data_IF_366839980179
#
_entry.id   IF_366839980179
#
_cell.length_a   1.000
_cell.length_b   1.000
_cell.length_c   1.000
_cell.angle_alpha   90.00
_cell.angle_beta   90.00
_cell.angle_gamma   90.00
#
_symmetry.space_group_name_H-M   'P 1'
#
loop_
_entity.id
_entity.type
_entity.pdbx_description
1 polymer ?
#
# COMPACT_ATOMS: atom_id res chain seq x y z
N UNK A 1 -4.71 -1.30 -14.10
CA UNK A 1 -3.47 -1.72 -13.67
C UNK A 1 -2.80 -1.68 -15.41
N UNK A 2 -2.05 -0.80 -15.28
CA UNK A 2 -0.84 -0.52 -16.23
C UNK A 2 0.42 -1.14 -15.97
N UNK A 3 0.46 -1.90 -16.50
CA UNK A 3 2.02 -2.63 -16.58
C UNK A 3 2.92 -2.94 -18.00
N UNK A 4 3.66 -2.84 -18.37
CA UNK A 4 4.38 -3.41 -19.51
C UNK A 4 4.15 -5.05 -19.77
N UNK A 5 3.75 -5.27 -20.76
CA UNK A 5 3.61 -6.73 -20.94
C UNK A 5 3.85 -7.12 -22.13
N UNK A 6 4.51 -6.65 -22.59
CA UNK A 6 5.29 -6.53 -24.45
C UNK A 6 6.47 -5.92 -24.35
N UNK A 7 7.67 -6.31 -25.19
CA UNK A 7 8.53 -5.69 -25.50
C UNK A 7 9.56 -6.05 -26.38
N UNK A 8 10.51 -5.68 -26.82
CA UNK A 8 11.44 -6.29 -27.95
C UNK A 8 12.67 -7.22 -27.16
N UNK A 9 12.87 -8.54 -27.08
CA UNK A 9 13.81 -9.15 -26.84
C UNK A 9 15.02 -8.74 -26.89
N UNK A 10 15.73 -7.67 -26.52
CA UNK A 10 17.19 -7.39 -26.83
C UNK A 10 18.21 -7.26 -25.76
N UNK A 11 19.45 -7.39 -25.86
CA UNK A 11 20.08 -7.76 -24.86
C UNK A 11 19.94 -6.64 -23.99
N UNK A 12 19.59 -5.19 -24.17
CA UNK A 12 19.77 -4.40 -22.91
C UNK A 12 19.05 -3.63 -22.68
N UNK A 13 17.51 -4.85 -22.80
CA UNK A 13 15.91 -4.39 -21.26
C UNK A 13 15.97 -6.09 -21.43
N UNK A 14 16.40 -5.86 -19.77
CA UNK A 14 16.12 -7.04 -18.85
C UNK A 14 15.09 -6.60 -17.73
N UNK A 15 14.59 -7.03 -16.92
CA UNK A 15 13.37 -7.31 -15.90
C UNK A 15 14.55 -7.36 -14.57
N UNK A 16 14.65 -6.04 -13.79
CA UNK A 16 14.87 -5.53 -12.47
C UNK A 16 14.76 -5.99 -11.64
N UNK A 17 15.01 -6.99 -10.58
CA UNK A 17 14.32 -7.12 -9.09
C UNK A 17 13.82 -8.56 -9.32
N UNK A 18 13.70 -9.56 -8.22
CA UNK A 18 13.23 -10.92 -8.10
C UNK A 18 11.84 -10.92 -7.57
N UNK A 19 11.40 -9.82 -7.16
CA UNK A 19 9.09 -9.35 -7.26
C UNK A 19 8.81 -7.89 -8.01
N UNK A 20 7.94 -7.78 -8.21
CA UNK A 20 7.74 -6.42 -8.55
C UNK A 20 8.61 -5.79 -9.45
N UNK A 21 8.97 -7.33 -10.57
CA UNK A 21 9.88 -7.13 -11.70
C UNK A 21 9.72 -5.58 -12.55
N UNK A 22 10.88 -5.04 -12.99
CA UNK A 22 10.68 -3.87 -14.04
C UNK A 22 11.47 -3.59 -14.62
N UNK A 23 11.22 -3.65 -16.04
CA UNK A 23 12.05 -3.39 -16.83
C UNK A 23 12.79 -2.35 -17.29
N UNK A 24 13.86 -2.62 -17.28
CA UNK A 24 15.02 -1.19 -17.60
C UNK A 24 16.07 -1.37 -18.75
N UNK A 25 15.95 -0.43 -18.84
CA UNK A 25 17.24 -0.11 -20.08
C UNK A 25 18.85 -0.23 -19.65
N UNK A 26 19.36 -0.86 -20.18
CA UNK A 26 21.10 -1.07 -19.48
C UNK A 26 21.40 0.89 -19.32
N UNK A 27 22.21 1.74 -18.78
CA UNK A 27 22.71 2.98 -18.65
C UNK A 27 21.99 3.82 -18.80
N UNK A 28 20.94 3.83 -17.57
CA UNK A 28 19.93 4.47 -16.80
C UNK A 28 18.99 5.35 -17.89
N UNK A 29 18.92 4.50 -19.37
CA UNK A 29 17.99 5.05 -20.35
C UNK A 29 16.46 4.71 -20.01
N UNK A 30 15.97 5.86 -20.47
CA UNK A 30 14.37 5.33 -19.91
C UNK A 30 13.73 4.92 -20.95
N UNK A 31 12.74 3.82 -20.92
CA UNK A 31 12.39 3.04 -21.76
C UNK A 31 10.84 3.81 -22.16
N UNK A 32 11.09 3.59 -23.74
CA UNK A 32 9.68 4.65 -24.03
C UNK A 32 8.49 3.28 -24.58
N UNK A 33 7.34 3.67 -23.65
CA UNK A 33 6.15 2.96 -23.69
C UNK A 33 4.71 3.46 -23.87
N UNK A 34 4.32 2.46 -24.62
CA UNK A 34 2.91 2.81 -25.54
C UNK A 34 1.99 2.35 -24.94
N UNK A 35 0.86 2.82 -24.85
CA UNK A 35 -0.58 2.25 -24.54
C UNK A 35 -1.47 1.60 -25.43
N UNK A 36 -1.50 -0.04 -25.60
CA UNK A 36 -2.28 -0.51 -26.22
C UNK A 36 -3.59 -0.91 -26.04
N UNK A 37 -5.01 -0.93 -26.24
CA UNK A 37 -5.73 -0.99 -25.78
C UNK A 37 -6.61 -2.23 -26.02
N UNK A 38 -5.76 -3.33 -24.67
CA UNK A 38 -6.46 -4.53 -25.16
C UNK A 38 -6.47 -4.94 -23.68
N UNK A 39 -7.30 -6.45 -23.13
CA UNK A 39 -7.56 -6.36 -21.77
C UNK A 39 -6.48 -7.71 -21.74
N UNK A 40 -5.97 -7.84 -20.60
CA UNK A 40 -5.23 -9.15 -20.26
C UNK A 40 -5.89 -9.50 -19.12
N UNK A 41 -6.91 -10.92 -19.20
CA UNK A 41 -7.65 -11.29 -17.96
C UNK A 41 -6.57 -12.48 -17.10
N UNK A 42 -6.51 -12.41 -15.69
CA UNK A 42 -5.56 -12.89 -14.72
C UNK A 42 -6.07 -13.26 -13.77
N UNK A 43 -5.90 -14.79 -13.90
CA UNK A 43 -6.60 -15.55 -12.50
C UNK A 43 -5.35 -15.59 -11.57
N UNK A 44 -4.17 -14.99 -11.59
CA UNK A 44 -3.12 -14.94 -10.62
C UNK A 44 -3.25 -15.17 -9.06
N UNK A 45 -4.55 -13.97 -8.64
CA UNK A 45 -4.99 -13.40 -7.99
C UNK A 45 -6.02 -14.40 -6.78
N UNK A 46 -6.64 -14.87 -7.78
CA UNK A 46 -7.68 -16.32 -7.49
C UNK A 46 -7.12 -16.90 -5.96
N UNK A 47 -7.78 -16.90 -4.86
CA UNK A 47 -7.02 -18.01 -3.40
C UNK A 47 -6.89 -18.75 -3.70
N UNK A 48 -7.48 -20.15 -4.89
CA UNK A 48 -6.86 -21.26 -4.76
C UNK A 48 -5.62 -20.79 -5.60
N UNK A 49 -5.39 -20.33 -6.52
CA UNK A 49 -4.24 -20.38 -6.96
C UNK A 49 -3.47 -19.86 -6.35
N UNK A 50 -3.06 -18.93 -5.70
CA UNK A 50 -2.72 -18.17 -4.32
C UNK A 50 -2.28 -19.52 -3.27
N UNK A 51 -2.82 -19.84 -2.97
CA UNK A 51 -2.65 -21.42 -1.93
C UNK A 51 -2.22 -22.10 -2.63
N UNK A 52 -2.08 -22.63 -3.83
CA UNK A 52 -1.86 -23.78 -4.36
C UNK A 52 -0.21 -23.79 -4.94
N UNK A 53 0.11 -22.38 -5.36
CA UNK A 53 1.53 -21.75 -5.65
C UNK A 53 2.78 -21.81 -4.67
N UNK A 54 1.82 -21.57 -3.12
CA UNK A 54 2.56 -21.26 -1.84
C UNK A 54 3.33 -19.85 -1.92
N UNK A 55 2.63 -18.51 -2.95
CA UNK A 55 2.82 -17.38 -3.87
C UNK A 55 3.35 -16.71 -2.67
N UNK A 56 2.41 -16.13 -1.44
CA UNK A 56 2.74 -15.61 -0.60
C UNK A 56 4.11 -15.47 0.45
N UNK A 57 4.62 -16.98 0.49
CA UNK A 57 5.70 -17.91 1.58
C UNK A 57 6.98 -17.26 0.49
N UNK A 58 6.69 -17.55 -0.76
CA UNK A 58 8.28 -17.49 -1.53
C UNK A 58 8.05 -15.94 -1.54
N UNK A 59 6.99 -15.33 -2.21
CA UNK A 59 7.39 -13.69 -2.32
C UNK A 59 8.24 -12.89 -1.07
N UNK A 60 8.17 -13.18 0.28
CA UNK A 60 8.11 -12.98 1.62
C UNK A 60 9.97 -13.69 2.03
N UNK A 61 10.30 -14.70 1.26
CA UNK A 61 11.54 -14.89 1.45
C UNK A 61 12.34 -14.27 0.23
N UNK A 62 11.92 -14.03 -1.00
CA UNK A 62 12.71 -13.10 -1.90
C UNK A 62 12.94 -11.67 -1.41
N UNK A 63 12.03 -11.60 -0.81
CA UNK A 63 11.94 -9.85 -0.58
C UNK A 63 12.98 -9.52 0.73
N UNK A 64 13.33 -11.01 1.81
CA UNK A 64 13.88 -10.93 2.78
C UNK A 64 15.57 -11.29 2.35
N UNK A 65 15.51 -11.88 1.33
CA UNK A 65 16.66 -12.10 0.39
C UNK A 65 17.30 -10.75 -0.33
N UNK A 66 16.04 -9.64 -0.92
CA UNK A 66 16.84 -8.62 -1.62
C UNK A 66 16.81 -8.03 -0.41
N UNK A 67 16.02 -7.57 0.72
CA UNK A 67 16.33 -6.40 1.85
C UNK A 67 17.86 -7.11 1.86
N UNK A 68 18.24 -8.05 2.39
CA UNK A 68 19.61 -8.38 2.97
C UNK A 68 20.95 -8.29 1.89
N UNK A 69 20.77 -8.08 0.74
CA UNK A 69 21.84 -8.07 -0.14
C UNK A 69 21.84 -6.63 -0.84
N UNK A 70 20.26 -5.46 -0.73
CA UNK A 70 21.19 -4.31 -1.19
C UNK A 70 20.96 -3.36 -0.14
N UNK A 71 21.04 -2.04 -0.27
CA UNK A 71 20.36 -0.90 0.27
C UNK A 71 18.94 -0.61 -0.11
N UNK A 72 17.98 -1.21 0.88
CA UNK A 72 17.00 -1.34 0.42
C UNK A 72 16.46 -0.03 0.82
N UNK A 73 15.36 -0.07 0.36
CA UNK A 73 14.46 1.28 0.09
C UNK A 73 13.16 1.35 0.89
N UNK A 74 12.82 2.25 1.19
CA UNK A 74 11.54 2.19 2.25
C UNK A 74 10.51 2.05 1.44
N UNK A 75 10.24 1.75 0.04
CA UNK A 75 9.83 0.76 -1.10
C UNK A 75 9.42 -0.82 -0.99
N UNK A 76 10.60 -1.08 -0.48
CA UNK A 76 10.88 -2.94 -0.52
C UNK A 76 10.31 -2.83 0.83
N UNK A 77 10.43 -2.68 1.95
CA UNK A 77 9.77 -2.60 3.00
C UNK A 77 8.26 -2.48 3.36
N UNK A 78 8.00 -2.12 2.20
CA UNK A 78 6.42 -1.99 2.32
C UNK A 78 5.88 -2.79 1.60
N UNK A 79 6.59 -3.29 0.28
CA UNK A 79 6.28 -4.28 -0.69
C UNK A 79 6.29 -6.21 0.35
N UNK A 80 6.93 -5.79 1.45
CA UNK A 80 6.96 -7.12 2.35
C UNK A 80 6.38 -6.66 3.47
N UNK A 81 6.04 -5.70 3.89
CA UNK A 81 4.71 -5.60 4.38
C UNK A 81 3.29 -5.79 4.42
N UNK A 82 3.20 -6.07 2.71
CA UNK A 82 1.81 -6.07 1.78
C UNK A 82 2.25 -8.13 2.43
N UNK A 83 2.89 -8.43 2.03
CA UNK A 83 2.79 -10.17 1.59
C UNK A 83 2.63 -10.67 3.42
N UNK A 84 3.10 -10.25 4.70
CA UNK A 84 2.94 -10.13 5.91
C UNK A 84 1.44 -10.12 6.13
N UNK A 85 0.95 -9.18 5.84
CA UNK A 85 -0.57 -8.60 5.74
C UNK A 85 -1.68 -9.73 5.39
N UNK A 86 -0.92 -10.09 3.87
CA UNK A 86 -1.54 -11.06 3.40
C UNK A 86 -1.84 -11.92 3.85
N UNK A 87 -0.76 -12.60 4.64
CA UNK A 87 -0.62 -14.12 5.60
C UNK A 87 -1.42 -13.36 6.71
N UNK A 88 -2.06 -12.55 7.06
CA UNK A 88 -2.59 -12.14 8.19
C UNK A 88 -2.10 -12.30 9.57
N UNK A 89 -0.53 -11.44 9.11
CA UNK A 89 0.52 -11.10 10.54
C UNK A 89 0.39 -10.38 10.31
N UNK A 90 -0.46 -9.34 10.99
CA UNK A 90 -0.64 -8.06 11.00
C UNK A 90 0.79 -7.15 12.13
N UNK A 91 1.14 -7.78 12.92
CA UNK A 91 2.47 -7.25 13.62
C UNK A 91 3.42 -7.12 12.94
N UNK A 92 4.07 -7.68 12.26
CA UNK A 92 4.70 -7.93 11.64
C UNK A 92 4.53 -7.32 10.16
N UNK A 93 3.83 -7.07 9.80
CA UNK A 93 3.43 -6.37 8.79
C UNK A 93 2.98 -4.74 9.35
N UNK A 94 2.89 -4.46 10.32
CA UNK A 94 2.73 -3.21 10.91
C UNK A 94 4.45 -2.79 11.23
N UNK A 95 5.18 -3.38 11.88
CA UNK A 95 6.64 -3.59 12.11
C UNK A 95 7.41 -3.01 10.55
N UNK A 96 6.84 -3.48 9.68
CA UNK A 96 7.74 -3.22 8.17
C UNK A 96 7.19 -2.33 7.42
N UNK A 97 5.94 -1.91 7.56
CA UNK A 97 5.02 -0.79 7.48
C UNK A 97 5.68 0.68 7.99
N UNK A 98 5.74 0.12 9.28
CA UNK A 98 6.54 1.59 10.34
C UNK A 98 7.83 2.10 9.67
N UNK A 99 8.50 0.45 9.55
CA UNK A 99 10.40 0.67 8.89
C UNK A 99 10.09 1.24 7.32
N UNK A 100 9.01 0.97 6.41
CA UNK A 100 9.11 1.79 5.15
C UNK A 100 8.85 3.38 5.43
N UNK A 101 8.30 3.46 6.57
CA UNK A 101 7.47 5.08 6.39
C UNK A 101 8.90 6.02 7.06
N UNK A 102 9.48 5.27 7.66
CA UNK A 102 10.74 5.99 8.50
C UNK A 102 12.12 6.22 7.12
N UNK A 103 11.99 5.13 5.97
CA UNK A 103 13.06 5.31 5.31
C UNK A 103 12.39 5.74 3.69
N UNK A 104 11.30 6.63 4.34
CA UNK A 104 10.13 6.92 2.59
C UNK A 104 10.78 8.43 2.43
N UNK A 105 11.55 8.09 0.87
CA UNK A 105 11.93 9.44 0.22
C UNK A 105 11.13 10.75 -0.22
N UNK A 106 9.83 10.94 0.35
CA UNK A 106 9.13 11.77 0.26
C UNK A 106 7.78 11.40 0.39
N UNK A 107 7.03 12.37 1.17
CA UNK A 107 5.77 11.92 1.14
C UNK A 107 4.87 12.15 0.21
N UNK A 108 4.98 12.73 -0.26
CA UNK A 108 4.08 12.97 -2.15
C UNK A 108 4.47 11.37 -2.92
N UNK A 109 4.79 10.73 -2.32
CA UNK A 109 4.65 9.37 -3.26
C UNK A 109 3.83 8.93 -3.01
N UNK A 110 2.80 7.90 -4.01
CA UNK A 110 1.57 6.98 -3.76
C UNK A 110 1.68 5.64 -3.08
N UNK A 111 2.69 5.22 -2.76
CA UNK A 111 2.68 3.98 -1.85
C UNK A 111 3.00 4.45 -0.27
N UNK A 112 3.58 6.01 -0.40
CA UNK A 112 3.48 6.11 1.11
C UNK A 112 2.53 6.89 2.01
N UNK A 113 1.55 7.50 0.84
CA UNK A 113 0.29 7.67 1.58
C UNK A 113 -0.84 6.28 1.64
N UNK A 114 -0.64 5.18 0.81
CA UNK A 114 -1.23 4.20 0.85
C UNK A 114 -0.32 3.25 2.18
N UNK A 115 0.71 3.20 3.29
CA UNK A 115 1.67 2.97 3.44
C UNK A 115 0.85 3.79 4.54
N UNK A 116 0.58 4.54 5.21
CA UNK A 116 -0.20 5.48 6.51
C UNK A 116 -1.79 5.12 6.40
N UNK A 117 -1.90 4.85 5.77
CA UNK A 117 -3.24 4.09 5.66
C UNK A 117 -3.25 2.52 6.00
N UNK A 118 -2.56 2.13 5.50
CA UNK A 118 -2.30 0.53 6.17
C UNK A 118 -2.04 0.08 7.60
N UNK A 119 -1.07 1.15 7.99
CA UNK A 119 -0.28 1.77 9.45
C UNK A 119 -1.92 1.73 10.14
N UNK A 120 -2.31 2.43 9.67
CA UNK A 120 -3.69 3.55 10.41
C UNK A 120 -4.81 1.65 10.70
N UNK A 121 -4.87 0.86 9.50
CA UNK A 121 -5.75 -0.23 9.69
C UNK A 121 -5.43 -1.46 10.71
N UNK A 122 -3.85 -1.26 10.54
CA UNK A 122 -3.01 -2.76 11.45
C UNK A 122 -2.87 -1.57 12.79
N UNK A 123 -2.81 -0.90 13.09
CA UNK A 123 -3.42 -0.26 14.68
C UNK A 123 -4.68 -0.77 14.88
N UNK A 124 -5.49 -0.39 14.43
CA UNK A 124 -6.91 -0.81 14.33
C UNK A 124 -7.30 -2.12 14.69
N UNK A 125 -6.85 -3.22 13.75
CA UNK A 125 -7.02 -4.37 13.86
C UNK A 125 -6.75 -5.20 15.32
N UNK A 126 -5.26 -4.58 15.55
CA UNK A 126 -4.54 -4.93 17.10
C UNK A 126 -5.31 -3.78 18.05
N UNK A 127 -6.40 -2.99 17.88
CA UNK A 127 -7.09 -2.46 19.19
C UNK A 127 -6.51 -0.92 19.93
N UNK A 128 -5.44 -1.10 19.16
CA UNK A 128 -4.25 0.07 18.92
C UNK A 128 -4.77 1.52 19.00
N UNK A 129 -6.09 1.94 19.10
CA UNK A 129 -6.66 2.65 18.74
C UNK A 129 -6.36 3.99 19.26
N UNK A 130 -5.90 4.26 20.02
CA UNK A 130 -5.34 5.74 20.23
C UNK A 130 -3.62 6.07 19.81
N UNK A 131 -3.40 5.10 19.18
CA UNK A 131 -1.79 4.99 17.94
C UNK A 131 -2.29 5.37 16.84
N UNK A 132 -3.78 4.84 16.48
CA UNK A 132 -4.14 4.95 15.28
C UNK A 132 -4.34 6.10 15.22
N UNK A 133 -5.35 6.98 16.04
CA UNK A 133 -5.94 8.31 15.95
C UNK A 133 -4.68 9.45 16.34
N UNK A 134 -3.34 8.67 17.09
CA UNK A 134 -2.33 9.99 16.43
C UNK A 134 -2.03 10.04 15.45
N UNK A 135 -1.49 8.84 14.92
CA UNK A 135 -1.29 8.85 12.95
C UNK A 135 -2.12 9.52 12.12
N UNK A 136 -3.38 8.97 12.74
CA UNK A 136 -4.46 9.75 11.92
C UNK A 136 -4.49 11.56 11.72
N UNK A 137 -3.98 12.07 13.02
CA UNK A 137 -4.00 13.48 13.47
C UNK A 137 -2.76 13.57 12.30
N UNK A 138 -1.99 13.46 12.58
CA UNK A 138 -0.36 14.01 11.70
C UNK A 138 -0.89 13.41 10.22
N UNK A 139 -1.30 12.47 9.49
CA UNK A 139 -1.35 12.55 8.15
C UNK A 139 -2.71 13.11 7.36
N UNK A 140 -3.79 13.74 8.50
CA UNK A 140 -4.24 14.37 8.07
C UNK A 140 -4.26 16.12 7.48
N UNK A 141 -3.19 16.86 8.52
CA UNK A 141 -1.93 17.46 8.18
C UNK A 141 -1.46 17.16 5.89
N UNK A 142 -1.27 16.14 6.58
CA UNK A 142 -0.54 15.74 4.81
C UNK A 142 -1.12 15.60 4.14
N UNK A 143 -2.17 14.86 4.46
CA UNK A 143 -3.20 14.36 3.54
C UNK A 143 -4.40 15.12 3.63
N UNK A 144 -4.87 15.95 3.52
CA UNK A 144 -5.80 17.20 3.91
C UNK A 144 -7.10 16.81 2.96
N UNK A 145 -6.32 16.77 1.51
CA UNK A 145 -7.70 16.67 0.13
C UNK A 145 -8.41 15.00 0.35
N UNK A 146 -7.87 13.84 1.21
CA UNK A 146 -7.99 12.76 1.43
C UNK A 146 -9.43 12.35 2.21
N UNK A 147 -10.64 11.31 2.22
CA UNK A 147 -11.09 11.65 3.14
C UNK A 147 -10.67 10.27 3.71
N UNK A 148 -9.87 9.24 3.74
CA UNK A 148 -9.72 8.23 4.16
C UNK A 148 -9.60 8.46 5.78
N UNK A 149 -8.38 9.62 6.05
CA UNK A 149 -8.62 9.59 7.69
C UNK A 149 -9.42 9.84 8.55
N UNK A 150 -10.20 10.86 7.81
CA UNK A 150 -11.56 11.53 8.44
C UNK A 150 -12.70 9.88 8.78
N UNK A 151 -12.50 9.54 7.66
CA UNK A 151 -13.18 8.20 7.82
C UNK A 151 -12.77 6.93 8.73
N UNK A 152 -11.23 7.18 8.66
CA UNK A 152 -10.88 6.09 9.70
C UNK A 152 -11.01 6.07 11.10
N UNK A 153 -11.13 7.53 11.43
CA UNK A 153 -11.34 8.04 12.39
C UNK A 153 -12.24 8.56 13.07
N UNK A 154 -13.87 8.25 12.36
CA UNK A 154 -14.79 8.01 12.64
C UNK A 154 -15.23 6.23 12.70
N UNK A 155 -15.00 5.81 12.32
CA UNK A 155 -14.54 4.25 12.26
C UNK A 155 -14.09 4.04 13.69
N UNK A 156 -12.81 4.31 14.12
CA UNK A 156 -12.49 4.01 15.30
C UNK A 156 -12.75 4.57 16.70
N UNK A 157 -13.81 5.70 16.79
CA UNK A 157 -14.24 6.65 17.23
C UNK A 157 -15.94 5.55 17.49
N UNK A 158 -16.39 4.89 16.70
CA UNK A 158 -17.45 4.13 16.20
C UNK A 158 -17.24 2.51 17.13
N UNK A 159 -15.87 2.27 17.02
CA UNK A 159 -15.34 0.92 17.67
C UNK A 159 -14.80 1.10 19.06
N UNK A 160 -14.91 2.61 19.53
CA UNK A 160 -14.84 3.02 21.17
C UNK A 160 -16.03 3.20 21.63
N UNK A 161 -17.09 2.86 20.74
CA UNK A 161 -18.19 3.40 21.90
C UNK A 161 -18.17 5.02 21.89
N UNK A 162 -17.55 5.75 21.29
CA UNK A 162 -17.65 7.35 21.18
C UNK A 162 -18.57 7.81 20.11
N UNK A 163 -19.98 7.25 20.14
CA UNK A 163 -20.62 7.25 18.82
C UNK A 163 -21.08 9.07 18.55
N UNK A 164 -20.96 10.03 19.67
CA UNK A 164 -21.83 11.05 18.92
C UNK A 164 -20.08 12.06 18.23
N UNK A 165 -18.87 11.34 18.99
CA UNK A 165 -17.41 11.86 18.51
C UNK A 165 -17.47 10.78 16.47
N UNK A 166 -17.87 10.14 16.60
CA UNK A 166 -17.99 9.25 15.61
C UNK A 166 -18.77 10.31 14.53
N UNK A 167 -20.30 9.68 14.60
CA UNK A 167 -21.21 10.63 14.18
C UNK A 167 -21.04 12.35 13.56
N UNK A 168 -20.45 13.10 14.23
CA UNK A 168 -19.76 14.38 13.81
C UNK A 168 -18.64 14.23 12.93
N UNK A 169 -17.33 13.34 13.07
CA UNK A 169 -16.86 13.46 12.03
C UNK A 169 -17.43 13.13 10.87
N UNK A 170 -17.99 11.69 10.40
CA UNK A 170 -18.65 11.44 9.50
C UNK A 170 -19.70 12.32 9.09
N UNK A 171 -20.32 12.96 9.72
CA UNK A 171 -21.53 14.02 9.12
C UNK A 171 -20.16 15.04 8.19
N UNK A 172 -19.52 15.43 9.02
CA UNK A 172 -18.13 16.56 8.35
C UNK A 172 -18.10 15.96 7.03
N UNK A 173 -17.45 14.49 7.03
CA UNK A 173 -17.24 14.19 5.98
C UNK A 173 -18.33 14.19 4.52
N UNK A 174 -19.14 13.83 5.12
CA UNK A 174 -20.88 13.81 4.21
C UNK A 174 -20.44 14.96 3.70
N UNK A 175 -21.04 16.13 4.52
CA UNK A 175 -21.42 17.20 4.18
C UNK A 175 -20.04 18.34 3.63
N UNK A 176 -18.74 17.96 3.27
CA UNK A 176 -17.60 18.35 2.78
C UNK A 176 -17.08 17.85 1.85
N UNK A 177 -18.12 16.58 1.29
CA UNK A 177 -17.46 15.72 0.40
C UNK A 177 -16.92 16.31 -1.44
N UNK A 178 -17.67 17.33 -1.49
CA UNK A 178 -16.74 17.96 -2.88
C UNK A 178 -15.59 18.77 -2.59
N UNK A 179 -14.88 18.70 -1.28
CA UNK A 179 -13.37 18.85 -1.40
C UNK A 179 -12.66 17.75 -0.95
N UNK A 180 -12.95 16.74 -1.61
CA UNK A 180 -12.12 15.41 -1.33
C UNK A 180 -11.97 15.07 -2.99
N UNK A 181 -11.11 15.13 -3.74
CA UNK A 181 -10.62 14.24 -4.52
C UNK A 181 -10.74 12.92 -5.32
N UNK A 182 -10.28 12.20 -4.26
CA UNK A 182 -9.96 10.74 -4.22
C UNK A 182 -9.86 10.22 -2.73
N UNK A 183 -10.19 8.33 -2.49
CA UNK A 183 -9.96 7.96 -1.55
C UNK A 183 -8.10 7.43 -2.26
N UNK A 184 -7.84 7.14 -1.15
CA UNK A 184 -6.15 6.91 -0.74
C UNK A 184 -6.36 5.37 -1.44
N UNK A 185 -7.16 4.69 -0.78
CA UNK A 185 -7.43 3.36 -0.94
C UNK A 185 -8.98 3.27 -1.23
N UNK A 186 -9.61 2.43 -2.25
CA UNK A 186 -10.84 2.30 -1.95
C UNK A 186 -11.54 1.29 -1.20
N UNK A 187 -11.99 2.02 -0.73
CA UNK A 187 -12.65 1.28 0.69
C UNK A 187 -13.69 -0.04 0.48
N UNK A 188 -13.58 -0.44 -0.66
CA UNK A 188 -14.18 -1.97 -0.94
C UNK A 188 -14.14 -2.91 -0.15
N UNK A 189 -13.34 -2.62 0.75
CA UNK A 189 -12.94 -3.80 1.92
C UNK A 189 -13.75 -3.76 3.50
N UNK A 190 -14.67 -3.05 3.41
CA UNK A 190 -15.85 -3.18 4.12
C UNK A 190 -17.14 -4.17 4.01
#
# INVERSE_FOLDING_TARGET
HKSTRIYRNVPNIRYYRSIHEQLKKNENQELTTETIPFIIYHSGYMTQTIKEKNKNERNAELLEKELNASNSKGFDYFNLANEYLSKAEVEEALKYYLKAYKLKPDFRFSWVSICVVQIVLCLKYLERFNDALNVISDAEHIYSETPDFKYLRGEIYYLQHRYDDALEVLIELVNNKHKYQKFIKSIEYL
#
